data_IF_410207978935
#
_entry.id   IF_410207978935
#
_cell.length_a   1.000
_cell.length_b   1.000
_cell.length_c   1.000
_cell.angle_alpha   90.00
_cell.angle_beta   90.00
_cell.angle_gamma   90.00
#
_symmetry.space_group_name_H-M   'P 1'
#
loop_
_entity.id
_entity.type
_entity.pdbx_description
1 polymer ?
#
# COMPACT_ATOMS: atom_id res chain seq x y z
N UNK A 1 -43.27 22.06 24.45
CA UNK A 1 -42.64 22.24 23.39
C UNK A 1 -41.40 20.80 23.41
N UNK A 2 -40.94 20.82 24.65
CA UNK A 2 -39.86 19.58 24.84
C UNK A 2 -40.56 18.68 25.27
N UNK A 3 -41.14 18.12 26.12
CA UNK A 3 -42.48 16.85 25.95
C UNK A 3 -42.74 16.74 24.70
N UNK A 4 -43.61 17.30 23.76
CA UNK A 4 -43.48 16.69 22.31
C UNK A 4 -42.86 16.58 21.40
N UNK A 5 -41.29 17.35 21.61
CA UNK A 5 -40.38 16.56 21.22
C UNK A 5 -39.85 14.73 21.41
N UNK A 6 -39.80 15.04 22.61
CA UNK A 6 -39.81 13.30 23.32
C UNK A 6 -40.56 12.77 22.68
N UNK A 7 -42.22 12.65 22.85
CA UNK A 7 -43.52 12.17 21.91
C UNK A 7 -42.86 11.52 21.02
N UNK A 8 -42.22 12.88 19.96
CA UNK A 8 -42.46 12.55 18.28
C UNK A 8 -41.04 11.85 18.22
N UNK A 9 -39.91 11.60 19.06
CA UNK A 9 -38.81 11.12 18.53
C UNK A 9 -38.95 9.49 19.21
N UNK A 10 -39.96 9.53 20.44
CA UNK A 10 -40.63 8.24 20.62
C UNK A 10 -41.31 7.25 19.55
N UNK A 11 -42.77 8.60 18.73
CA UNK A 11 -43.15 7.51 18.00
C UNK A 11 -42.65 7.35 17.09
N UNK A 12 -41.58 7.96 16.54
CA UNK A 12 -40.61 7.23 15.71
C UNK A 12 -39.71 6.12 15.65
N UNK A 13 -39.33 5.70 16.88
CA UNK A 13 -38.36 5.15 17.59
C UNK A 13 -39.41 3.51 17.34
N UNK A 14 -40.43 3.52 17.71
CA UNK A 14 -41.64 2.43 18.20
C UNK A 14 -40.96 1.30 17.16
N UNK A 15 -41.11 1.66 16.04
CA UNK A 15 -40.97 0.35 14.84
C UNK A 15 -39.41 -0.27 15.28
N UNK A 16 -38.44 0.32 15.46
CA UNK A 16 -37.27 -0.05 16.08
C UNK A 16 -36.90 -0.76 17.15
N UNK A 17 -37.43 -0.35 18.50
CA UNK A 17 -37.14 -0.28 19.77
C UNK A 17 -38.58 -0.92 20.61
N UNK A 18 -38.18 -2.23 22.05
CA UNK A 18 -39.25 -2.87 23.00
C UNK A 18 -39.27 -1.61 24.10
N UNK A 19 -40.94 -1.99 24.07
CA UNK A 19 -40.70 -1.02 25.75
C UNK A 19 -40.02 -1.30 26.87
N UNK A 20 -39.27 -1.43 26.94
CA UNK A 20 -38.15 -1.26 27.90
C UNK A 20 -37.08 -0.21 27.20
N UNK A 21 -36.58 -0.39 25.77
CA UNK A 21 -35.51 0.21 25.55
C UNK A 21 -36.20 2.30 25.14
N UNK A 22 -37.81 1.99 24.68
CA UNK A 22 -38.49 2.92 24.92
C UNK A 22 -38.42 4.10 25.79
N UNK A 23 -38.60 2.94 27.13
CA UNK A 23 -38.51 4.15 28.28
C UNK A 23 -37.31 4.52 28.87
N UNK A 24 -35.99 3.49 28.56
CA UNK A 24 -34.67 4.15 28.64
C UNK A 24 -34.71 5.45 27.72
N UNK A 25 -34.61 5.18 26.23
CA UNK A 25 -34.78 6.38 25.41
C UNK A 25 -35.70 7.50 25.99
N UNK A 26 -36.58 7.74 26.47
CA UNK A 26 -37.24 8.41 27.43
C UNK A 26 -36.70 8.98 28.46
N UNK A 27 -35.99 8.26 29.17
CA UNK A 27 -35.10 9.02 30.86
C UNK A 27 -33.96 9.23 30.01
N UNK A 28 -33.49 9.19 28.82
CA UNK A 28 -32.36 9.98 28.64
C UNK A 28 -32.49 10.77 28.18
N UNK A 29 -33.57 11.03 26.98
CA UNK A 29 -33.47 12.36 26.93
C UNK A 29 -34.08 13.54 27.70
N UNK A 30 -35.08 13.33 28.33
CA UNK A 30 -35.49 13.79 29.60
C UNK A 30 -34.40 14.13 30.00
N UNK A 31 -33.56 13.87 30.69
CA UNK A 31 -32.13 14.47 31.25
C UNK A 31 -30.89 15.04 30.28
N UNK A 32 -30.88 14.91 28.66
CA UNK A 32 -30.44 15.69 28.33
C UNK A 32 -30.71 16.98 27.92
N UNK A 33 -32.28 16.89 27.92
CA UNK A 33 -33.28 18.21 27.53
C UNK A 33 -33.61 18.54 28.62
N UNK A 34 -32.81 18.25 30.14
CA UNK A 34 -33.13 19.21 31.38
C UNK A 34 -32.95 20.68 31.32
N UNK A 35 -31.54 20.78 30.97
CA UNK A 35 -30.50 22.31 30.89
C UNK A 35 -30.70 22.87 29.70
N UNK A 36 -31.71 22.54 28.71
CA UNK A 36 -31.56 23.12 27.22
C UNK A 36 -33.04 23.41 26.80
N UNK A 37 -32.71 25.43 26.70
CA UNK A 37 -33.92 25.95 26.29
C UNK A 37 -34.23 26.09 24.79
N UNK A 38 -35.10 25.15 24.66
CA UNK A 38 -35.65 24.75 23.09
C UNK A 38 -36.63 26.56 22.55
N UNK A 39 -35.95 26.92 21.69
CA UNK A 39 -36.41 27.84 21.20
C UNK A 39 -37.28 27.57 19.69
N UNK A 40 -38.24 27.89 19.38
CA UNK A 40 -38.49 28.03 17.56
C UNK A 40 -37.68 29.29 16.88
N UNK A 41 -36.43 28.66 16.12
CA UNK A 41 -35.85 29.29 15.25
C UNK A 41 -36.07 28.77 13.70
N UNK A 42 -37.10 29.56 13.38
CA UNK A 42 -37.60 29.59 11.64
C UNK A 42 -36.24 29.87 11.04
N UNK A 43 -35.14 30.19 11.79
CA UNK A 43 -33.86 30.58 10.81
C UNK A 43 -32.72 29.03 10.44
N UNK A 44 -33.23 27.82 9.85
CA UNK A 44 -32.27 27.18 9.33
C UNK A 44 -30.93 27.65 8.61
N UNK A 45 -30.06 27.95 9.52
CA UNK A 45 -28.39 28.23 9.70
C UNK A 45 -28.28 27.11 8.06
N UNK A 46 -27.86 27.33 7.39
CA UNK A 46 -27.60 26.23 6.02
C UNK A 46 -25.97 26.09 6.89
N UNK A 47 -25.56 25.66 7.79
CA UNK A 47 -24.57 24.59 7.89
C UNK A 47 -23.86 24.72 7.15
N UNK A 48 -22.88 25.56 6.90
CA UNK A 48 -21.55 25.14 5.48
C UNK A 48 -21.60 23.67 5.58
N UNK A 49 -21.45 22.85 4.66
CA UNK A 49 -21.35 21.68 4.53
C UNK A 49 -20.11 21.38 4.92
N UNK A 50 -19.54 20.67 5.66
CA UNK A 50 -18.30 20.32 5.88
C UNK A 50 -17.84 19.44 5.10
N UNK A 51 -17.03 19.63 4.15
CA UNK A 51 -16.00 18.98 3.76
C UNK A 51 -15.24 17.67 4.21
N UNK A 52 -16.38 16.34 4.91
CA UNK A 52 -15.42 15.65 5.90
C UNK A 52 -14.58 14.86 5.00
N UNK A 53 -14.42 14.76 3.86
CA UNK A 53 -13.44 14.16 2.91
C UNK A 53 -12.05 15.23 3.22
N UNK A 54 -12.14 16.39 2.75
CA UNK A 54 -11.10 17.11 2.99
C UNK A 54 -10.09 17.25 4.00
N UNK A 55 -11.40 17.57 5.42
CA UNK A 55 -11.13 17.31 6.67
C UNK A 55 -10.40 16.23 7.59
N UNK A 56 -10.82 14.92 6.64
CA UNK A 56 -10.29 13.79 7.34
C UNK A 56 -8.48 13.37 6.58
N UNK A 57 -8.56 14.22 5.36
CA UNK A 57 -7.02 13.73 4.64
C UNK A 57 -6.29 14.97 5.38
N UNK A 58 -6.80 16.11 5.99
CA UNK A 58 -5.93 17.04 6.99
C UNK A 58 -5.28 16.46 7.89
N UNK A 59 -6.13 15.48 8.69
CA UNK A 59 -5.64 14.81 10.29
C UNK A 59 -5.02 13.60 9.92
N UNK A 60 -5.00 13.11 8.48
CA UNK A 60 -4.01 12.22 7.97
C UNK A 60 -2.26 12.67 7.57
N UNK A 61 -2.84 13.56 7.05
CA UNK A 61 -1.47 14.54 6.74
C UNK A 61 -0.95 14.83 7.73
N UNK A 62 -1.06 15.36 9.12
CA UNK A 62 -0.56 15.54 10.54
C UNK A 62 -0.17 14.50 11.00
N UNK A 63 -0.74 13.23 10.61
CA UNK A 63 -0.41 11.84 11.50
C UNK A 63 0.91 11.26 10.56
N UNK A 64 1.23 11.87 10.18
CA UNK A 64 2.61 11.85 8.97
C UNK A 64 2.50 10.76 7.38
N UNK A 65 1.14 10.70 7.35
CA UNK A 65 0.57 9.76 5.76
C UNK A 65 1.31 10.79 4.93
N UNK A 66 1.76 9.45 3.89
CA UNK A 66 2.49 10.34 2.53
C UNK A 66 1.35 11.01 1.93
N UNK A 67 2.25 12.12 0.99
CA UNK A 67 0.90 12.40 0.10
C UNK A 67 0.65 11.40 -1.06
N UNK A 68 0.94 10.43 -1.64
CA UNK A 68 0.52 9.43 -2.53
C UNK A 68 -0.53 8.46 -1.64
N UNK A 69 -0.22 7.96 -0.15
CA UNK A 69 -1.11 7.81 0.83
C UNK A 69 -2.63 8.49 0.78
N UNK A 70 -2.34 9.70 0.75
CA UNK A 70 -3.60 10.33 0.94
C UNK A 70 -4.16 10.66 0.11
N UNK A 71 -3.88 10.70 -1.27
CA UNK A 71 -4.39 10.53 -3.00
C UNK A 71 -4.93 9.30 -2.76
N UNK A 72 -4.77 8.31 -2.53
CA UNK A 72 -5.37 7.26 -2.45
C UNK A 72 -6.96 6.78 -2.13
N UNK A 73 -5.88 7.53 -0.50
CA UNK A 73 -7.40 7.40 0.64
C UNK A 73 -8.66 8.26 0.20
N UNK A 74 -8.00 9.54 -0.35
CA UNK A 74 -8.73 10.47 -1.21
C UNK A 74 -9.89 9.54 -2.20
N UNK A 75 -9.26 9.03 -3.16
CA UNK A 75 -9.94 8.89 -4.90
C UNK A 75 -10.75 7.42 -4.24
N UNK A 76 -9.95 6.50 -3.04
CA UNK A 76 -11.19 5.27 -2.79
C UNK A 76 -12.54 6.27 -1.89
N UNK A 77 -12.22 6.89 -1.06
CA UNK A 77 -13.39 7.76 -0.33
C UNK A 77 -14.13 8.29 -1.45
N UNK A 78 -13.69 9.11 -2.36
CA UNK A 78 -14.86 9.88 -2.94
C UNK A 78 -15.30 8.95 -4.25
N UNK A 79 -14.51 7.86 -4.79
CA UNK A 79 -15.33 7.13 -5.11
C UNK A 79 -16.84 5.96 -4.66
N UNK A 80 -16.16 5.95 -3.13
CA UNK A 80 -17.10 5.52 -2.46
C UNK A 80 -18.65 6.67 -2.28
N UNK A 81 -18.30 7.30 -2.15
CA UNK A 81 -19.13 8.48 -1.99
C UNK A 81 -19.96 8.57 -3.19
N UNK A 82 -19.56 8.95 -4.28
CA UNK A 82 -20.52 8.89 -5.50
C UNK A 82 -20.90 7.98 -6.20
N UNK A 83 -20.63 6.60 -5.85
CA UNK A 83 -20.87 4.73 -6.24
C UNK A 83 -22.03 4.74 -5.21
N UNK A 84 -22.46 5.38 -3.71
CA UNK A 84 -23.46 5.09 -2.77
C UNK A 84 -24.60 6.24 -2.80
N UNK A 85 -24.26 7.51 -3.31
CA UNK A 85 -25.14 8.65 -3.43
C UNK A 85 -25.46 9.21 -2.49
N UNK A 86 -25.17 9.25 -1.51
CA UNK A 86 -25.95 9.35 0.26
C UNK A 86 -24.85 10.76 0.69
N UNK A 87 -25.21 11.41 2.07
CA UNK A 87 -24.27 11.51 2.54
C UNK A 87 -23.52 10.76 3.48
N UNK A 88 -22.14 11.09 4.28
CA UNK A 88 -21.42 9.59 4.95
C UNK A 88 -22.08 9.57 6.16
N UNK A 89 -23.37 10.34 7.17
CA UNK A 89 -23.80 10.02 7.71
C UNK A 89 -24.94 9.03 7.76
N UNK A 90 -25.52 9.20 6.58
CA UNK A 90 -26.35 8.53 5.83
C UNK A 90 -26.07 6.91 5.51
N UNK A 91 -24.86 6.84 5.52
CA UNK A 91 -24.16 5.56 5.20
C UNK A 91 -24.51 4.34 6.05
N UNK A 92 -25.15 3.34 5.78
CA UNK A 92 -25.34 2.25 6.75
C UNK A 92 -24.60 1.02 6.05
N UNK A 93 -24.22 -0.08 7.40
CA UNK A 93 -23.33 -1.17 6.63
C UNK A 93 -23.67 -2.17 5.46
N UNK A 94 -24.69 -1.67 4.69
CA UNK A 94 -25.56 -2.40 3.98
C UNK A 94 -25.24 -2.11 2.42
N UNK A 95 -25.47 -0.44 2.45
CA UNK A 95 -25.00 0.25 1.38
C UNK A 95 -23.35 -0.01 1.06
N UNK A 96 -22.38 -0.16 2.09
CA UNK A 96 -20.89 0.05 1.44
C UNK A 96 -20.68 -2.22 1.37
N UNK A 97 -21.73 -2.78 2.01
CA UNK A 97 -21.56 -4.02 1.45
C UNK A 97 -22.09 -4.58 0.07
N UNK A 98 -23.12 -3.41 -0.18
CA UNK A 98 -23.33 -3.71 -1.57
C UNK A 98 -22.20 -2.97 -2.65
N UNK A 99 -22.02 -1.50 -2.49
CA UNK A 99 -21.06 -0.90 -3.00
C UNK A 99 -19.91 -2.14 -3.30
N UNK A 100 -18.78 -2.68 -2.24
CA UNK A 100 -18.06 -3.72 -2.38
C UNK A 100 -17.91 -4.88 -3.06
N UNK A 101 -19.19 -5.03 -3.27
CA UNK A 101 -19.92 -6.22 -4.19
C UNK A 101 -20.01 -5.91 -5.31
N UNK A 102 -20.88 -4.63 -6.25
CA UNK A 102 -20.54 -4.06 -7.31
C UNK A 102 -18.82 -3.61 -7.75
N UNK A 103 -18.39 -2.71 -6.88
CA UNK A 103 -16.68 -2.76 -7.16
C UNK A 103 -16.05 -4.11 -7.70
N UNK A 104 -16.37 -5.28 -6.88
CA UNK A 104 -15.25 -5.93 -7.15
C UNK A 104 -16.34 -7.25 -8.68
N UNK A 105 -17.46 -6.87 -8.81
CA UNK A 105 -18.10 -7.68 -9.98
C UNK A 105 -17.68 -6.41 -10.73
N UNK A 106 -18.29 -5.44 -11.06
CA UNK A 106 -17.98 -4.66 -12.13
C UNK A 106 -16.95 -4.29 -12.73
N UNK A 107 -15.48 -4.08 -11.92
CA UNK A 107 -14.35 -4.16 -11.98
C UNK A 107 -13.28 -5.21 -12.15
N UNK A 108 -13.78 -6.28 -11.87
CA UNK A 108 -12.89 -7.78 -11.84
C UNK A 108 -12.02 -7.76 -10.54
N UNK A 109 -12.14 -7.09 -9.74
CA UNK A 109 -11.25 -6.35 -8.81
C UNK A 109 -10.53 -7.95 -8.16
N UNK A 110 -9.37 -7.69 -7.31
CA UNK A 110 -8.95 -8.94 -6.63
C UNK A 110 -9.89 -8.81 -5.48
N UNK A 111 -9.90 -9.93 -4.44
CA UNK A 111 -10.16 -10.04 -2.71
C UNK A 111 -9.27 -8.88 -2.25
N UNK A 112 -7.74 -8.90 -2.37
CA UNK A 112 -7.13 -8.70 -1.99
C UNK A 112 -7.03 -6.71 -2.47
N UNK A 113 -7.83 -6.80 -3.42
CA UNK A 113 -8.32 -4.88 -3.27
C UNK A 113 -9.16 -4.87 -2.75
N UNK A 114 -10.38 -5.53 -2.69
CA UNK A 114 -11.53 -4.73 -1.80
C UNK A 114 -11.42 -4.78 -0.55
N UNK A 115 -9.99 -6.02 -0.08
CA UNK A 115 -10.08 -5.22 1.76
C UNK A 115 -9.01 -4.04 1.56
N UNK A 116 -8.20 -4.15 0.77
CA UNK A 116 -7.34 -2.63 0.64
C UNK A 116 -8.62 -1.50 1.27
N UNK A 117 -9.60 -1.59 0.06
CA UNK A 117 -10.41 -0.42 -0.10
C UNK A 117 -11.57 -0.31 1.23
N UNK A 118 -11.74 -1.92 1.99
CA UNK A 118 -12.64 -2.11 3.32
C UNK A 118 -11.51 -1.15 4.63
N UNK A 119 -10.08 -1.70 4.35
CA UNK A 119 -9.01 -0.92 5.39
C UNK A 119 -9.55 0.38 5.29
N UNK A 120 -9.69 1.22 4.06
CA UNK A 120 -9.69 2.47 3.77
C UNK A 120 -10.64 3.21 4.15
N UNK A 121 -11.62 2.77 3.97
CA UNK A 121 -13.34 3.44 4.59
C UNK A 121 -13.44 2.80 5.79
N UNK A 122 -12.97 1.26 6.99
CA UNK A 122 -12.72 1.36 7.94
C UNK A 122 -11.73 3.24 8.64
N UNK A 123 -10.95 3.37 8.17
CA UNK A 123 -10.04 4.32 8.72
C UNK A 123 -10.53 5.56 8.42
N UNK A 124 -11.45 5.80 7.60
CA UNK A 124 -12.45 7.25 7.16
C UNK A 124 -13.65 6.72 7.94
N UNK A 125 -14.28 5.82 8.49
CA UNK A 125 -16.30 6.06 9.26
C UNK A 125 -15.42 5.69 10.60
N UNK A 126 -14.24 5.27 10.97
CA UNK A 126 -13.81 5.25 12.52
C UNK A 126 -13.76 7.03 12.72
N UNK A 127 -12.18 7.54 12.21
CA UNK A 127 -12.36 8.80 12.06
C UNK A 127 -13.62 9.86 12.00
N UNK A 128 -15.01 9.69 11.75
CA UNK A 128 -15.89 10.31 11.40
C UNK A 128 -16.80 10.14 13.01
N UNK A 129 -16.56 8.47 13.37
CA UNK A 129 -17.17 8.19 14.80
C UNK A 129 -16.16 8.72 15.76
N UNK A 130 -14.58 9.13 15.56
CA UNK A 130 -14.07 9.86 16.75
C UNK A 130 -13.88 10.99 16.90
N UNK A 131 -14.29 12.10 15.66
CA UNK A 131 -14.91 12.97 15.24
C UNK A 131 -16.21 13.23 15.86
N UNK A 132 -17.01 12.87 16.26
CA UNK A 132 -18.68 13.09 16.49
C UNK A 132 -19.20 12.91 15.64
N UNK A 133 -19.02 12.91 14.22
CA UNK A 133 -19.97 13.19 12.79
C UNK A 133 -20.97 12.17 12.68
N UNK A 134 -20.61 10.72 13.27
CA UNK A 134 -21.43 9.72 13.54
C UNK A 134 -21.07 8.99 14.83
N UNK A 135 -22.81 8.58 14.94
CA UNK A 135 -22.48 7.75 16.24
C UNK A 135 -21.83 6.31 16.36
N UNK A 136 -22.05 5.48 15.08
CA UNK A 136 -20.96 4.16 14.73
C UNK A 136 -20.68 3.67 13.80
N UNK A 137 -19.50 3.99 13.71
CA UNK A 137 -18.88 3.26 12.22
C UNK A 137 -19.73 1.37 11.20
N UNK A 138 -20.24 2.21 10.50
CA UNK A 138 -21.08 1.12 9.39
C UNK A 138 -19.74 -0.04 9.41
N UNK A 139 -18.60 0.35 9.38
CA UNK A 139 -17.88 -0.49 8.72
C UNK A 139 -16.95 -1.74 9.42
N UNK A 140 -17.86 -1.49 10.99
CA UNK A 140 -17.19 -2.12 12.04
C UNK A 140 -17.54 -3.54 11.73
N UNK A 141 -18.88 -3.65 10.91
CA UNK A 141 -19.94 -5.47 10.83
C UNK A 141 -19.10 -5.92 9.59
N UNK A 142 -18.56 -5.38 8.86
CA UNK A 142 -17.58 -6.30 7.56
C UNK A 142 -16.03 -6.29 8.03
N UNK A 143 -15.97 -7.80 7.86
CA UNK A 143 -15.10 -8.13 8.63
C UNK A 143 -13.74 -8.41 7.13
N UNK A 144 -12.85 -8.69 7.43
CA UNK A 144 -11.40 -9.01 6.90
C UNK A 144 -11.65 -9.41 5.76
N UNK A 145 -11.51 -9.38 4.64
CA UNK A 145 -11.54 -10.56 3.38
C UNK A 145 -10.32 -11.48 3.38
N UNK A 146 -11.06 -12.99 3.42
CA UNK A 146 -10.05 -14.23 3.30
C UNK A 146 -9.71 -13.94 1.99
N UNK A 147 -8.30 -14.00 2.05
CA UNK A 147 -7.21 -14.39 0.72
C UNK A 147 -6.38 -15.39 1.06
N UNK A 148 -6.54 -16.04 -0.10
CA UNK A 148 -5.39 -17.54 -0.28
C UNK A 148 -4.16 -16.55 0.07
N UNK A 149 -2.91 -17.00 0.67
CA UNK A 149 -2.15 -16.93 0.52
C UNK A 149 -1.38 -17.87 -0.77
N UNK A 150 -0.72 -16.99 -1.84
CA UNK A 150 -0.73 -17.40 -2.79
C UNK A 150 1.46 -17.21 -3.03
N UNK A 151 1.70 -18.55 -3.38
CA UNK A 151 3.34 -18.24 -3.61
C UNK A 151 3.50 -17.46 -4.73
N UNK A 152 4.08 -16.22 -4.83
CA UNK A 152 4.59 -15.80 -5.71
C UNK A 152 5.59 -16.06 -6.17
N UNK A 153 5.99 -16.32 -7.70
CA UNK A 153 6.67 -16.99 -8.55
C UNK A 153 8.17 -15.90 -8.40
N UNK A 154 9.06 -16.36 -8.71
CA UNK A 154 10.74 -16.13 -8.82
C UNK A 154 10.96 -15.87 -9.79
N UNK A 155 12.33 -15.84 -10.59
CA UNK A 155 12.86 -15.70 -11.49
C UNK A 155 13.94 -16.90 -11.25
N UNK A 156 13.94 -17.93 -12.43
CA UNK A 156 14.83 -18.62 -12.53
C UNK A 156 16.27 -18.41 -12.72
N UNK A 157 17.47 -18.73 -12.79
CA UNK A 157 19.05 -18.31 -12.95
C UNK A 157 19.19 -18.19 -14.44
N UNK A 158 18.33 -19.33 -15.12
CA UNK A 158 18.04 -18.97 -16.52
C UNK A 158 17.33 -17.86 -16.92
N UNK A 159 16.21 -17.44 -16.29
CA UNK A 159 15.73 -16.55 -16.67
C UNK A 159 16.37 -15.10 -16.18
N UNK A 160 16.95 -15.13 -15.93
CA UNK A 160 18.13 -14.06 -15.28
C UNK A 160 18.88 -14.00 -16.01
N UNK A 161 19.87 -14.86 -16.75
CA UNK A 161 20.91 -14.74 -17.84
C UNK A 161 20.10 -14.43 -19.02
N UNK A 162 19.10 -14.88 -19.45
CA UNK A 162 18.37 -14.60 -20.68
C UNK A 162 18.00 -13.58 -20.89
N UNK A 163 17.85 -12.44 -19.48
CA UNK A 163 16.92 -11.05 -20.20
C UNK A 163 18.57 -10.24 -19.59
N UNK A 164 19.57 -10.67 -19.62
CA UNK A 164 21.64 -9.94 -19.24
C UNK A 164 21.12 -10.13 -20.73
N UNK A 165 21.48 -11.68 -21.48
CA UNK A 165 22.02 -11.70 -23.06
C UNK A 165 21.48 -10.57 -24.13
N UNK A 166 19.93 -10.75 -23.34
CA UNK A 166 19.12 -9.38 -24.51
C UNK A 166 18.61 -8.56 -24.08
N UNK A 167 19.88 -7.75 -23.65
CA UNK A 167 19.44 -6.73 -23.06
C UNK A 167 20.49 -5.97 -23.72
N UNK A 168 19.13 -5.05 -25.05
CA UNK A 168 19.80 -4.07 -25.94
C UNK A 168 20.71 -2.71 -25.73
N UNK A 169 20.66 -2.49 -24.53
CA UNK A 169 21.85 -1.37 -23.95
C UNK A 169 22.10 -1.31 -22.54
N UNK A 170 23.49 -0.80 -22.75
CA UNK A 170 24.34 -1.02 -21.43
C UNK A 170 23.55 -0.69 -19.96
N UNK A 171 22.72 0.24 -20.26
CA UNK A 171 21.87 1.10 -19.30
C UNK A 171 20.92 -0.05 -18.62
N UNK A 172 19.90 -0.58 -19.40
CA UNK A 172 19.40 -1.60 -18.95
C UNK A 172 19.79 -2.85 -18.28
N UNK A 173 20.85 -3.44 -18.92
CA UNK A 173 21.81 -4.11 -18.46
C UNK A 173 22.11 -3.94 -17.18
N UNK A 174 23.03 -2.67 -16.67
CA UNK A 174 23.04 -2.22 -15.46
C UNK A 174 22.20 -1.68 -14.33
N UNK A 175 20.78 -1.53 -15.00
CA UNK A 175 19.47 -1.81 -14.01
C UNK A 175 19.01 -3.19 -13.43
N UNK A 176 18.90 -3.90 -14.64
CA UNK A 176 18.73 -5.15 -14.06
C UNK A 176 19.36 -6.27 -12.95
N UNK A 177 21.12 -5.97 -13.05
CA UNK A 177 22.03 -6.75 -12.34
C UNK A 177 21.86 -5.72 -11.30
N UNK A 178 21.78 -4.86 -10.92
CA UNK A 178 21.68 -3.94 -9.94
C UNK A 178 20.16 -4.05 -9.00
N UNK A 179 19.23 -4.59 -9.49
CA UNK A 179 17.83 -4.77 -8.98
C UNK A 179 18.19 -6.29 -8.59
N UNK A 180 18.71 -7.02 -9.12
CA UNK A 180 18.69 -8.81 -9.32
C UNK A 180 19.89 -8.84 -8.00
N UNK A 181 21.22 -8.25 -7.70
CA UNK A 181 22.01 -8.14 -7.00
C UNK A 181 21.89 -8.00 -5.43
N UNK A 182 21.26 -6.83 -5.79
CA UNK A 182 20.82 -5.46 -4.47
C UNK A 182 19.37 -5.89 -4.01
N UNK A 183 18.86 -6.15 -4.52
CA UNK A 183 17.12 -6.46 -4.13
C UNK A 183 16.48 -4.97 -4.11
N UNK A 184 17.34 -4.11 -3.77
CA UNK A 184 16.60 -2.55 -3.67
C UNK A 184 15.04 -2.31 -4.22
N UNK A 185 14.37 -1.88 -3.65
CA UNK A 185 13.01 -1.55 -4.43
C UNK A 185 13.07 -0.30 -5.58
N UNK A 186 12.38 -0.54 -6.57
CA UNK A 186 12.80 0.74 -8.01
C UNK A 186 12.52 1.96 -7.93
N UNK A 187 11.63 2.66 -6.27
CA UNK A 187 12.10 4.12 -6.03
C UNK A 187 13.16 3.69 -5.20
N UNK A 188 13.63 3.35 -4.57
CA UNK A 188 15.56 3.69 -4.01
C UNK A 188 16.31 3.74 -5.10
N UNK A 189 16.28 2.67 -6.32
CA UNK A 189 17.14 2.56 -6.91
C UNK A 189 16.97 4.13 -8.00
N UNK A 190 15.84 4.49 -8.41
CA UNK A 190 15.56 5.89 -9.28
C UNK A 190 16.05 7.10 -8.68
N UNK A 191 16.12 7.25 -7.37
CA UNK A 191 16.38 8.26 -6.61
C UNK A 191 17.87 8.47 -6.42
N UNK A 192 18.63 7.25 -6.41
CA UNK A 192 20.29 7.11 -6.44
C UNK A 192 21.13 8.02 -7.35
N UNK A 193 21.93 8.90 -7.40
CA UNK A 193 22.91 9.44 -8.20
C UNK A 193 24.36 8.74 -8.56
N UNK A 194 25.15 9.04 -9.31
CA UNK A 194 26.37 8.74 -9.53
C UNK A 194 27.00 8.54 -8.46
N UNK A 195 27.04 9.95 -7.66
CA UNK A 195 28.03 9.61 -6.45
C UNK A 195 27.63 8.81 -5.16
N UNK A 196 26.57 8.01 -5.24
CA UNK A 196 25.91 7.50 -3.83
C UNK A 196 26.62 5.98 -4.60
N UNK A 197 27.37 5.75 -5.30
CA UNK A 197 27.71 4.08 -5.21
C UNK A 197 29.01 4.53 -4.88
N UNK A 198 29.23 3.33 -3.68
CA UNK A 198 31.26 2.92 -3.23
C UNK A 198 31.50 1.52 -4.65
N UNK A 199 31.96 1.81 -5.24
CA UNK A 199 32.42 1.03 -6.37
C UNK A 199 33.47 -0.24 -5.89
N UNK A 200 34.15 0.56 -4.63
CA UNK A 200 35.06 -0.19 -4.11
C UNK A 200 34.64 -1.53 -3.09
N UNK A 201 34.09 -0.82 -1.93
CA UNK A 201 32.91 -1.54 -1.15
C UNK A 201 31.88 -2.59 -1.95
N UNK A 202 31.67 -1.90 -2.84
CA UNK A 202 30.16 -2.55 -4.00
C UNK A 202 28.80 -2.27 -2.67
N UNK A 203 28.76 -1.15 -2.71
CA UNK A 203 27.53 -0.44 -1.81
C UNK A 203 27.14 0.64 -2.23
N UNK A 204 25.65 0.57 -1.89
CA UNK A 204 25.13 1.94 -1.42
C UNK A 204 24.34 2.21 -0.45
N UNK A 205 24.09 3.52 -0.37
CA UNK A 205 22.79 3.75 0.81
C UNK A 205 21.86 3.94 0.33
N UNK A 206 20.39 3.52 0.35
CA UNK A 206 18.91 3.89 0.06
C UNK A 206 18.25 4.16 1.14
N UNK A 207 18.01 5.56 0.69
CA UNK A 207 16.43 5.78 1.38
C UNK A 207 15.10 4.75 1.75
N UNK A 208 14.66 4.59 2.74
CA UNK A 208 13.25 3.74 2.57
C UNK A 208 12.30 4.41 3.45
N UNK A 209 11.00 3.78 3.48
CA UNK A 209 9.66 4.36 3.71
C UNK A 209 10.11 5.29 5.23
N UNK A 210 9.93 5.93 5.38
CA UNK A 210 10.09 6.90 6.37
C UNK A 210 11.83 7.60 6.58
N UNK A 211 12.45 7.61 5.08
CA UNK A 211 13.36 8.39 5.36
C UNK A 211 14.91 7.52 6.47
N UNK A 212 14.28 5.90 6.75
CA UNK A 212 15.13 5.43 7.32
C UNK A 212 16.05 4.86 6.02
N UNK A 213 17.91 4.97 6.78
CA UNK A 213 19.04 4.63 5.36
C UNK A 213 18.84 2.99 5.73
N UNK A 214 19.82 2.94 4.98
CA UNK A 214 20.24 1.27 4.96
C UNK A 214 21.26 1.23 3.64
N UNK A 215 22.32 0.38 3.97
CA UNK A 215 23.40 -0.03 2.91
C UNK A 215 22.38 -0.82 2.12
N UNK A 216 22.92 -1.42 1.09
CA UNK A 216 22.41 -2.52 0.35
C UNK A 216 23.87 -2.89 -0.29
N UNK A 217 23.87 -4.05 -1.03
CA UNK A 217 25.38 -4.35 -1.89
C UNK A 217 24.91 -5.22 -3.13
N UNK A 218 25.97 -5.04 -3.70
CA UNK A 218 26.08 -5.24 -4.99
C UNK A 218 27.25 -6.24 -5.56
N UNK A 219 26.85 -7.37 -6.54
CA UNK A 219 27.85 -7.94 -6.36
C UNK A 219 28.70 -7.42 -7.70
N UNK A 220 30.06 -8.40 -8.24
CA UNK A 220 31.27 -7.83 -8.93
C UNK A 220 30.71 -7.83 -10.51
N UNK A 221 29.34 -8.19 -10.76
CA UNK A 221 29.27 -8.41 -12.31
C UNK A 221 28.33 -6.52 -12.50
N UNK A 222 27.34 -6.48 -11.77
CA UNK A 222 26.83 -5.36 -11.36
C UNK A 222 27.89 -4.31 -11.25
N UNK A 223 29.00 -4.16 -10.55
CA UNK A 223 29.94 -3.43 -10.68
C UNK A 223 30.24 -2.81 -11.93
N UNK A 224 30.72 -3.81 -12.70
CA UNK A 224 31.51 -3.93 -13.80
C UNK A 224 30.35 -3.37 -15.13
N UNK A 225 28.90 -3.84 -14.86
CA UNK A 225 28.18 -2.87 -16.04
C UNK A 225 27.43 -1.62 -15.47
N UNK A 226 28.03 -1.14 -14.36
CA UNK A 226 27.35 -0.11 -13.72
C UNK A 226 28.64 0.54 -14.23
N UNK A 227 29.66 0.68 -14.41
CA UNK A 227 30.99 1.17 -14.54
C UNK A 227 30.59 1.36 -16.26
N UNK A 228 30.63 0.43 -16.71
CA UNK A 228 30.51 0.37 -18.48
C UNK A 228 29.21 1.27 -18.52
N UNK A 229 28.31 1.22 -17.98
CA UNK A 229 27.19 2.15 -17.91
C UNK A 229 27.48 3.53 -18.39
N UNK A 230 28.22 4.05 -17.07
CA UNK A 230 28.90 5.58 -16.46
C UNK A 230 29.42 6.15 -17.42
N UNK A 231 30.61 4.78 -18.22
CA UNK A 231 31.74 5.46 -19.28
C UNK A 231 30.68 5.77 -20.50
N UNK A 232 29.43 5.40 -20.67
CA UNK A 232 28.87 5.44 -22.14
C UNK A 232 28.06 6.63 -22.07
N UNK A 233 28.16 7.47 -20.61
CA UNK A 233 27.09 8.52 -20.71
C UNK A 233 27.68 9.61 -21.08
N UNK A 234 27.06 10.93 -21.80
CA UNK A 234 27.99 11.88 -22.02
C UNK A 234 27.06 12.86 -21.53
N UNK A 235 25.93 12.51 -20.71
CA UNK A 235 24.87 13.73 -19.92
C UNK A 235 25.81 14.21 -18.74
N UNK A 236 25.67 15.99 -18.40
CA UNK A 236 25.99 15.91 -17.02
C UNK A 236 25.02 15.78 -15.83
N UNK A 237 23.70 14.83 -16.08
CA UNK A 237 22.78 14.43 -14.88
C UNK A 237 23.31 14.08 -14.09
N UNK A 238 23.00 14.31 -12.67
CA UNK A 238 23.77 13.53 -11.43
C UNK A 238 22.98 12.06 -11.01
N UNK A 239 21.64 11.90 -11.96
CA UNK A 239 20.78 10.74 -11.34
C UNK A 239 21.71 9.47 -12.00
N UNK A 240 22.02 8.27 -11.24
CA UNK A 240 22.79 7.16 -11.67
C UNK A 240 21.96 6.62 -12.99
N UNK A 241 20.50 6.55 -12.99
CA UNK A 241 20.01 6.28 -14.14
C UNK A 241 19.25 7.23 -14.88
N UNK A 242 19.31 7.85 -16.57
CA UNK A 242 18.33 8.90 -16.88
C UNK A 242 18.19 7.92 -18.17
N UNK A 243 16.98 8.79 -18.72
CA UNK A 243 16.24 8.36 -20.18
C UNK A 243 16.96 7.97 -20.94
N UNK A 244 17.04 7.06 -22.33
CA UNK A 244 18.17 7.46 -23.51
C UNK A 244 17.46 8.01 -24.26
N UNK A 245 16.63 9.27 -24.43
CA UNK A 245 16.13 10.21 -24.91
C UNK A 245 16.55 11.57 -24.39
N UNK A 246 16.91 12.43 -25.31
CA UNK A 246 17.62 14.02 -24.31
C UNK A 246 16.16 14.70 -24.12
N UNK A 247 16.20 15.10 -22.82
CA UNK A 247 17.19 15.65 -22.25
C UNK A 247 18.14 14.97 -21.34
N UNK A 248 17.90 13.52 -21.16
CA UNK A 248 18.38 12.23 -20.36
C UNK A 248 18.33 12.83 -19.19
N UNK A 249 16.76 13.21 -18.61
CA UNK A 249 16.52 13.33 -17.38
C UNK A 249 16.38 11.81 -16.58
N UNK A 250 16.40 12.22 -15.37
CA UNK A 250 16.19 10.56 -14.25
C UNK A 250 15.28 9.86 -14.93
N UNK A 251 15.62 8.84 -14.45
CA UNK A 251 14.78 7.72 -14.90
C UNK A 251 13.96 7.62 -13.72
N UNK A 252 12.89 7.88 -14.25
CA UNK A 252 11.04 7.56 -13.17
C UNK A 252 10.95 5.62 -13.34
N UNK A 253 10.03 5.77 -12.30
CA UNK A 253 9.70 4.53 -11.92
C UNK A 253 9.22 3.77 -12.90
N UNK A 254 8.02 4.29 -13.59
CA UNK A 254 7.09 4.16 -14.00
C UNK A 254 7.95 3.86 -15.89
N UNK A 255 9.32 4.91 -16.36
CA UNK A 255 10.24 3.84 -17.12
C UNK A 255 10.74 2.97 -16.76
N UNK A 256 11.23 2.50 -15.65
CA UNK A 256 11.74 1.13 -15.22
C UNK A 256 11.11 0.43 -15.50
N UNK A 257 10.00 0.51 -14.78
CA UNK A 257 8.66 -0.79 -15.13
C UNK A 257 8.22 -1.41 -16.21
N UNK A 258 8.47 0.21 -17.73
CA UNK A 258 7.92 -0.07 -19.04
C UNK A 258 9.02 -0.82 -20.11
N UNK A 259 10.46 -0.60 -19.46
CA UNK A 259 11.72 -0.90 -19.83
C UNK A 259 11.18 -2.78 -19.70
N UNK A 260 11.53 -2.83 -18.68
CA UNK A 260 11.13 -4.35 -17.85
C UNK A 260 10.39 -5.01 -18.34
N UNK A 261 8.98 -4.85 -18.74
CA UNK A 261 7.55 -4.85 -19.43
C UNK A 261 8.05 -5.18 -20.82
N UNK A 262 8.34 -4.45 -21.84
CA UNK A 262 9.05 -4.40 -23.24
C UNK A 262 9.84 -5.90 -22.77
N UNK A 263 11.28 -6.02 -22.27
CA UNK A 263 11.73 -6.63 -22.36
C UNK A 263 11.26 -8.41 -22.03
N UNK A 264 10.45 -8.33 -20.96
CA UNK A 264 9.92 -9.48 -20.65
C UNK A 264 8.24 -10.28 -22.30
N UNK A 265 7.90 -9.15 -22.60
CA UNK A 265 7.35 -9.38 -23.67
C UNK A 265 8.20 -10.00 -25.27
N UNK A 266 9.05 -9.31 -25.02
CA UNK A 266 10.05 -9.74 -26.09
C UNK A 266 10.75 -11.39 -26.35
N UNK A 267 10.83 -11.71 -24.74
CA UNK A 267 11.38 -12.80 -24.53
C UNK A 267 10.40 -13.94 -23.78
N UNK A 268 9.08 -13.66 -24.38
CA UNK A 268 8.31 -14.55 -23.33
C UNK A 268 7.86 -14.91 -22.11
N UNK A 269 8.79 -13.92 -21.49
CA UNK A 269 8.47 -14.35 -20.09
C UNK A 269 7.15 -13.98 -19.23
N UNK A 270 7.06 -14.90 -18.07
CA UNK A 270 6.03 -14.33 -17.54
C UNK A 270 6.37 -13.26 -17.10
N UNK A 271 5.55 -12.25 -16.66
CA UNK A 271 5.59 -10.56 -16.18
C UNK A 271 6.95 -10.19 -15.47
N UNK A 272 7.40 -9.62 -15.92
CA UNK A 272 8.87 -9.27 -15.99
C UNK A 272 8.65 -7.69 -14.98
N UNK A 273 9.22 -7.27 -13.39
CA UNK A 273 8.52 -6.10 -12.86
C UNK A 273 10.10 -6.44 -11.78
N UNK A 274 9.97 -4.72 -11.01
CA UNK A 274 10.79 -4.81 -10.08
C UNK A 274 11.06 -5.89 -8.62
N UNK A 275 9.44 -5.82 -8.45
CA UNK A 275 9.60 -5.98 -6.94
C UNK A 275 9.53 -7.75 -7.24
N UNK A 276 9.43 -8.75 -8.99
CA UNK A 276 9.53 -9.95 -8.48
C UNK A 276 11.66 -10.41 -8.55
N UNK A 277 12.34 -9.23 -8.80
CA UNK A 277 13.75 -9.55 -8.50
C UNK A 277 14.70 -9.73 -7.08
N UNK A 278 13.63 -8.61 -6.44
CA UNK A 278 13.65 -8.69 -4.95
C UNK A 278 13.31 -9.83 -4.63
N UNK A 279 11.95 -10.30 -4.55
CA UNK A 279 11.63 -11.30 -4.15
C UNK A 279 12.42 -12.85 -4.45
N UNK A 280 13.00 -12.75 -5.75
CA UNK A 280 14.40 -13.59 -6.38
C UNK A 280 15.47 -13.71 -5.45
N UNK A 281 15.81 -12.44 -5.33
CA UNK A 281 16.96 -12.29 -4.44
C UNK A 281 16.39 -13.00 -2.71
N UNK A 282 15.64 -12.92 -2.67
CA UNK A 282 15.51 -12.86 -1.06
C UNK A 282 14.88 -14.42 -0.63
N UNK A 283 14.42 -15.20 -1.46
CA UNK A 283 14.40 -16.62 -2.08
C UNK A 283 15.63 -17.42 -2.22
N UNK A 284 15.96 -16.90 -3.44
CA UNK A 284 17.76 -17.52 -3.56
C UNK A 284 18.39 -17.42 -2.11
N UNK A 285 18.57 -15.93 -1.81
CA UNK A 285 19.54 -16.13 -0.31
C UNK A 285 19.20 -17.10 0.88
N UNK A 286 18.11 -17.13 1.35
CA UNK A 286 16.91 -17.87 1.99
C UNK A 286 17.38 -19.52 1.64
N UNK A 287 17.52 -20.15 0.12
CA UNK A 287 17.36 -20.91 -0.20
C UNK A 287 19.03 -21.83 0.07
N UNK A 288 19.66 -20.72 -0.04
CA UNK A 288 21.75 -20.88 -0.22
C UNK A 288 22.07 -20.61 1.43
N UNK A 289 20.91 -20.30 2.54
CA UNK A 289 21.09 -20.94 3.85
C UNK A 289 21.46 -19.50 4.79
N UNK A 290 21.22 -18.52 3.96
CA UNK A 290 21.44 -17.20 4.41
C UNK A 290 20.06 -16.81 5.90
N UNK A 291 20.53 -16.50 6.88
CA UNK A 291 19.53 -16.66 7.99
C UNK A 291 18.46 -15.41 7.70
N UNK A 292 16.75 -15.94 8.24
CA UNK A 292 15.77 -14.90 7.30
C UNK A 292 16.06 -13.56 8.05
N UNK A 293 17.04 -13.18 9.64
CA UNK A 293 16.80 -11.70 10.15
C UNK A 293 18.11 -11.16 9.43
N UNK A 294 19.17 -11.63 8.92
CA UNK A 294 20.09 -11.14 7.81
C UNK A 294 19.39 -11.01 6.55
N UNK A 295 18.65 -11.26 5.71
CA UNK A 295 17.96 -11.06 4.78
C UNK A 295 16.71 -10.44 5.05
N UNK A 296 16.35 -10.23 6.18
CA UNK A 296 15.36 -9.06 6.51
C UNK A 296 16.13 -7.70 6.91
N UNK A 297 17.12 -7.86 7.28
CA UNK A 297 18.11 -6.25 7.34
C UNK A 297 18.36 -6.15 5.57
N UNK A 298 18.96 -7.12 4.98
CA UNK A 298 19.13 -6.53 3.63
C UNK A 298 18.19 -5.94 2.81
N UNK A 299 16.70 -6.21 3.25
CA UNK A 299 15.45 -5.68 2.37
C UNK A 299 15.09 -4.48 2.59
N UNK A 300 15.66 -4.66 4.30
CA UNK A 300 14.73 -3.24 5.15
C UNK A 300 13.25 -3.38 5.42
N UNK A 301 12.94 -4.49 5.50
CA UNK A 301 11.87 -4.93 6.47
C UNK A 301 11.56 -4.85 7.75
N UNK A 302 10.94 -3.85 8.27
CA UNK A 302 10.22 -3.44 9.04
C UNK A 302 10.13 -4.49 10.38
N UNK A 303 9.07 -5.76 9.33
CA UNK A 303 8.28 -7.03 9.77
C UNK A 303 8.92 -7.65 9.60
N UNK A 304 9.54 -8.96 10.28
CA UNK A 304 9.98 -9.90 9.96
C UNK A 304 8.58 -11.03 9.27
N UNK A 305 7.58 -10.66 9.49
CA UNK A 305 6.42 -11.29 8.81
C UNK A 305 6.81 -10.97 7.01
N UNK A 306 6.73 -9.90 6.82
CA UNK A 306 7.38 -9.77 5.51
C UNK A 306 7.99 -10.18 4.62
N UNK A 307 9.59 -10.88 5.15
CA UNK A 307 10.43 -11.73 4.98
C UNK A 307 9.86 -12.82 5.04
N UNK A 308 9.09 -13.35 5.90
CA UNK A 308 8.81 -14.65 5.88
C UNK A 308 7.70 -15.18 4.69
N UNK A 309 7.31 -14.60 4.35
CA UNK A 309 6.64 -14.77 2.81
C UNK A 309 7.58 -15.39 1.80
N UNK A 310 9.09 -15.15 2.23
CA UNK A 310 9.67 -15.66 1.06
C UNK A 310 10.11 -17.12 1.94
N UNK A 311 10.31 -16.88 2.86
CA UNK A 311 10.56 -18.18 4.01
C UNK A 311 9.62 -19.88 3.56
N UNK A 312 8.79 -19.25 2.85
CA UNK A 312 7.77 -20.64 2.38
C UNK A 312 8.71 -21.80 2.12
N UNK A 313 8.91 -22.56 2.78
CA UNK A 313 9.53 -23.33 3.29
C UNK A 313 9.27 -24.48 2.45
N UNK A 314 10.31 -24.62 1.62
CA UNK A 314 10.46 -25.70 0.72
C UNK A 314 10.88 -27.22 1.75
N UNK A 315 10.16 -27.91 1.48
CA UNK A 315 10.16 -29.72 2.69
C UNK A 315 11.62 -30.22 2.44
N UNK A 316 12.25 -29.65 1.25
CA UNK A 316 13.93 -29.64 0.98
C UNK A 316 14.58 -29.37 1.53
N UNK A 317 14.58 -28.06 2.09
CA UNK A 317 15.43 -27.24 2.68
C UNK A 317 14.94 -27.35 4.56
N UNK A 318 14.39 -28.16 5.06
CA UNK A 318 13.74 -28.71 6.00
C UNK A 318 14.97 -29.51 6.48
N UNK A 319 14.93 -30.57 5.37
CA UNK A 319 15.57 -31.76 5.18
C UNK A 319 17.30 -31.72 5.36
N UNK A 320 17.48 -30.81 4.35
CA UNK A 320 18.72 -30.37 4.46
C UNK A 320 19.25 -29.86 6.16
N UNK A 321 18.60 -28.45 6.62
CA UNK A 321 18.71 -28.28 7.53
C UNK A 321 19.02 -29.29 8.90
N UNK A 322 17.72 -30.20 8.86
CA UNK A 322 17.85 -30.67 9.76
C UNK A 322 19.17 -31.91 9.75
N UNK A 323 19.75 -32.30 8.47
CA UNK A 323 21.00 -32.93 8.08
C UNK A 323 22.37 -32.27 8.70
N UNK A 324 22.19 -31.01 8.57
CA UNK A 324 23.13 -29.95 8.80
C UNK A 324 23.17 -29.69 10.47
N UNK A 325 22.13 -30.08 11.13
CA UNK A 325 22.52 -29.12 12.61
C UNK A 325 22.12 -30.03 13.56
N UNK A 326 21.50 -31.80 12.90
CA UNK A 326 20.38 -32.38 14.28
C UNK A 326 21.40 -33.96 13.44
N UNK A 327 22.13 -34.25 12.82
CA UNK A 327 22.79 -35.19 12.36
C UNK A 327 22.18 -35.92 11.48
#
# INVERSE_FOLDING_TARGET
>A
MKKQLIQEVQRQMLPYLNNAQLKQLQSVLEGVLSGVELSHSADMVESAKVDTVACFINAKRIEGCSEKTLSYYRQTIVSMLSGIEKEPQEIVTEDLRKYLTEYQTSRKSSKVTIDNIRRILSSYFSWLEDEDYIVKSPVRRIHKVKTAKVIKETYTDEALEIMRDNCCNVRDLAMIDLLASSGMRVGEMVALNRDDINFNERECVVFGKGSKERIVYFDARTKIHLQNYLESRTDACSALFVSLTSPHDRLQIGGVERRLRELGKRLNLPRVHPHKFRRTLATSAIDKGMPIEQVQQLLGHQKIDTTMHYAMVKQQNVKLAHRKYIG
#
